data_IF_057216146857
#
_entry.id   IF_057216146857
#
_cell.length_a   1.000
_cell.length_b   1.000
_cell.length_c   1.000
_cell.angle_alpha   90.00
_cell.angle_beta   90.00
_cell.angle_gamma   90.00
#
_symmetry.space_group_name_H-M   'P 1'
#
loop_
_entity.id
_entity.type
_entity.pdbx_description
1 polymer ?
#
# COMPACT_ATOMS: atom_id res chain seq x y z
N UNK A 1 3.79 -24.77 -23.60
CA UNK A 1 3.89 -23.09 -23.12
C UNK A 1 5.37 -22.48 -23.92
N UNK A 2 5.09 -21.55 -24.99
CA UNK A 2 6.62 -21.86 -25.53
C UNK A 2 7.45 -21.02 -25.10
N UNK A 3 8.39 -20.98 -24.81
CA UNK A 3 9.05 -20.22 -23.57
C UNK A 3 10.19 -19.31 -24.64
N UNK A 4 10.00 -19.05 -25.34
CA UNK A 4 10.61 -17.78 -26.37
C UNK A 4 9.74 -16.47 -26.61
N UNK A 5 8.09 -16.86 -25.87
CA UNK A 5 7.33 -15.86 -26.15
C UNK A 5 7.84 -14.12 -25.20
N UNK A 6 8.47 -13.23 -25.71
CA UNK A 6 8.59 -11.95 -24.56
C UNK A 6 7.21 -11.43 -24.24
N UNK A 7 7.19 -11.12 -23.16
CA UNK A 7 6.14 -10.72 -22.19
C UNK A 7 5.29 -9.39 -23.28
N UNK A 8 6.15 -8.67 -24.31
CA UNK A 8 5.65 -8.04 -25.24
C UNK A 8 4.55 -8.18 -25.88
N UNK A 9 4.62 -9.90 -26.30
CA UNK A 9 3.79 -10.57 -27.62
C UNK A 9 2.79 -10.86 -26.98
N UNK A 10 2.52 -11.35 -25.83
CA UNK A 10 1.60 -12.02 -25.03
C UNK A 10 0.61 -11.48 -24.19
N UNK A 11 -0.52 -11.24 -25.17
CA UNK A 11 -1.56 -10.03 -25.01
C UNK A 11 -2.48 -10.51 -23.55
N UNK A 12 -2.41 -11.51 -23.67
CA UNK A 12 -2.99 -12.55 -22.47
C UNK A 12 -2.34 -11.96 -20.74
N UNK A 13 -1.47 -11.82 -21.36
CA UNK A 13 -0.51 -12.02 -19.99
C UNK A 13 -0.12 -10.00 -19.87
N UNK A 14 -0.43 -9.17 -20.56
CA UNK A 14 -0.53 -7.94 -20.56
C UNK A 14 -2.32 -7.39 -20.00
N UNK A 15 -2.87 -8.34 -20.33
CA UNK A 15 -4.29 -7.70 -19.66
C UNK A 15 -4.53 -8.68 -18.25
N UNK A 16 -3.74 -9.66 -17.77
CA UNK A 16 -3.66 -10.17 -16.53
C UNK A 16 -2.63 -9.32 -16.00
N UNK A 17 -1.67 -8.72 -16.28
CA UNK A 17 -0.71 -7.50 -15.43
C UNK A 17 -1.55 -6.67 -14.97
N UNK A 18 -2.06 -5.69 -16.15
CA UNK A 18 -3.30 -4.49 -15.67
C UNK A 18 -4.52 -4.87 -14.86
N UNK A 19 -4.80 -6.12 -14.81
CA UNK A 19 -6.29 -6.66 -13.87
C UNK A 19 -5.62 -6.17 -12.41
N UNK A 20 -4.36 -7.43 -12.19
CA UNK A 20 -3.92 -7.19 -11.15
C UNK A 20 -3.34 -6.09 -10.45
N UNK A 21 -2.94 -4.75 -11.62
CA UNK A 21 -2.25 -3.63 -10.87
C UNK A 21 -3.89 -2.84 -10.74
N UNK A 22 -5.06 -3.27 -11.28
CA UNK A 22 -6.03 -2.09 -11.26
C UNK A 22 -6.81 -2.54 -9.84
N UNK A 23 -6.69 -4.18 -9.71
CA UNK A 23 -7.26 -4.17 -8.41
C UNK A 23 -6.09 -3.87 -6.77
N UNK A 24 -4.90 -3.99 -7.01
CA UNK A 24 -3.94 -3.15 -6.47
C UNK A 24 -4.03 -1.63 -6.22
N UNK A 25 -4.34 -0.94 -6.67
CA UNK A 25 -4.94 0.28 -6.98
C UNK A 25 -6.04 0.79 -6.27
N UNK A 26 -7.11 -0.25 -6.32
CA UNK A 26 -8.44 -0.03 -5.47
C UNK A 26 -7.98 -0.30 -4.40
N UNK A 27 -7.57 -1.45 -4.10
CA UNK A 27 -6.99 -1.69 -2.54
C UNK A 27 -6.49 -0.50 -1.73
N UNK A 28 -5.15 0.21 -2.75
CA UNK A 28 -4.50 1.51 -2.20
C UNK A 28 -4.83 2.41 -1.82
N UNK A 29 -5.97 2.99 -2.41
CA UNK A 29 -7.17 3.47 -2.31
C UNK A 29 -7.70 3.46 -0.91
N UNK A 30 -8.73 1.92 -0.91
CA UNK A 30 -9.35 2.01 0.41
C UNK A 30 -8.43 2.14 1.75
N UNK A 31 -7.39 1.31 1.44
CA UNK A 31 -6.19 1.88 2.49
C UNK A 31 -6.51 3.30 2.92
N UNK A 32 -6.18 3.79 2.03
CA UNK A 32 -5.75 5.71 2.13
C UNK A 32 -7.15 6.11 2.61
N UNK A 33 -8.42 5.83 1.83
CA UNK A 33 -9.62 6.37 2.45
C UNK A 33 -9.98 5.68 3.47
N UNK A 34 -9.76 4.71 4.27
CA UNK A 34 -9.73 4.08 5.65
C UNK A 34 -8.50 5.29 6.31
N UNK A 35 -7.61 5.49 6.00
CA UNK A 35 -6.51 6.35 7.00
C UNK A 35 -6.99 7.74 7.26
N UNK A 36 -7.62 8.11 6.19
CA UNK A 36 -7.71 9.86 6.65
C UNK A 36 -9.08 9.76 6.33
N UNK A 37 -10.20 9.00 6.27
CA UNK A 37 -11.48 9.39 6.92
C UNK A 37 -12.06 8.44 8.33
N UNK A 38 -11.58 7.33 8.05
CA UNK A 38 -11.64 6.62 9.78
C UNK A 38 -10.90 7.56 10.74
N UNK A 39 -11.53 7.55 12.00
CA UNK A 39 -11.19 7.61 13.54
C UNK A 39 -9.76 6.68 13.82
N UNK A 40 -8.86 7.36 14.16
CA UNK A 40 -6.86 6.69 14.16
C UNK A 40 -7.74 5.89 15.82
N UNK A 41 -8.85 5.87 16.45
CA UNK A 41 -8.74 5.15 18.08
C UNK A 41 -9.90 4.18 17.32
N UNK A 42 -10.36 4.30 16.25
CA UNK A 42 -11.20 2.96 15.80
C UNK A 42 -10.12 1.69 15.08
N UNK A 43 -9.42 2.71 14.15
CA UNK A 43 -8.30 2.14 13.81
C UNK A 43 -7.56 1.38 14.57
N UNK A 44 -6.72 1.77 15.12
CA UNK A 44 -5.72 1.27 16.38
C UNK A 44 -6.58 -0.08 16.88
N UNK A 45 -7.88 0.52 17.56
CA UNK A 45 -8.76 -0.95 18.19
C UNK A 45 -8.62 -2.29 17.49
N UNK A 46 -8.38 -2.18 16.27
CA UNK A 46 -8.57 -3.43 15.33
C UNK A 46 -7.30 -3.98 14.95
N UNK A 47 -6.03 -3.08 15.05
CA UNK A 47 -4.45 -3.92 14.59
C UNK A 47 -4.08 -4.96 15.68
N UNK A 48 -4.00 -6.03 15.09
CA UNK A 48 -3.89 -6.99 16.16
C UNK A 48 -2.37 -6.94 16.50
N UNK A 49 -2.31 -7.51 17.82
CA UNK A 49 -0.25 -7.69 17.87
C UNK A 49 0.27 -8.42 17.22
N UNK A 50 1.58 -7.60 16.52
CA UNK A 50 2.52 -8.33 16.27
C UNK A 50 3.01 -9.43 16.79
N UNK A 51 2.39 -10.77 17.09
CA UNK A 51 3.05 -12.17 17.99
C UNK A 51 4.57 -12.18 18.00
N UNK A 52 5.69 -11.77 16.43
CA UNK A 52 6.92 -12.49 16.10
C UNK A 52 7.08 -10.93 16.97
N UNK A 53 7.29 -9.86 16.79
CA UNK A 53 7.52 -8.01 17.45
C UNK A 53 7.34 -8.97 19.39
N UNK A 54 6.36 -9.41 19.85
CA UNK A 54 6.28 -9.53 21.11
C UNK A 54 7.05 -10.64 22.01
N UNK A 55 7.47 -11.77 21.18
CA UNK A 55 8.76 -12.09 21.79
C UNK A 55 10.10 -12.15 20.99
N UNK A 56 10.61 -10.52 20.61
CA UNK A 56 11.54 -9.81 20.60
C UNK A 56 12.35 -10.34 19.39
N UNK A 57 11.61 -10.34 18.23
CA UNK A 57 11.84 -10.63 16.95
C UNK A 57 11.27 -9.73 16.22
N UNK A 58 12.98 -9.29 15.20
CA UNK A 58 12.55 -7.93 14.34
C UNK A 58 11.46 -8.10 12.83
N UNK A 59 10.14 -7.72 13.31
CA UNK A 59 8.91 -7.78 11.51
C UNK A 59 9.52 -6.28 10.79
N UNK A 60 9.80 -6.42 9.54
CA UNK A 60 9.92 -5.02 8.70
C UNK A 60 8.68 -4.40 8.50
N UNK A 61 7.33 -5.21 8.87
CA UNK A 61 6.15 -4.49 8.50
C UNK A 61 5.52 -4.34 10.02
N UNK A 62 6.13 -4.43 11.03
CA UNK A 62 5.74 -4.26 12.14
C UNK A 62 5.50 -2.36 12.73
N UNK A 63 4.39 -2.03 13.35
CA UNK A 63 4.33 -0.90 13.53
C UNK A 63 3.55 0.00 11.81
N UNK A 64 3.32 -0.47 11.13
CA UNK A 64 3.15 0.33 9.63
C UNK A 64 2.04 1.15 9.91
N UNK A 65 0.69 0.71 10.02
CA UNK A 65 -0.36 0.97 10.76
C UNK A 65 -0.55 2.39 11.44
N UNK A 66 0.48 2.31 12.39
CA UNK A 66 0.73 3.61 13.45
C UNK A 66 1.79 4.48 12.73
N UNK A 67 2.41 3.81 12.10
CA UNK A 67 3.78 4.64 11.36
C UNK A 67 2.84 5.63 9.99
N UNK A 68 1.72 4.98 9.75
CA UNK A 68 0.67 5.20 8.72
C UNK A 68 -0.53 6.55 9.49
N UNK A 69 -0.92 6.70 10.37
CA UNK A 69 -1.28 7.55 10.95
C UNK A 69 -0.29 8.22 11.93
N UNK A 70 1.23 8.60 11.90
CA UNK A 70 2.05 9.31 11.85
C UNK A 70 2.08 10.35 10.40
N UNK A 71 2.10 9.20 9.75
CA UNK A 71 2.11 10.09 8.27
C UNK A 71 1.38 10.83 7.79
N UNK A 72 -0.09 10.85 7.84
CA UNK A 72 -1.12 11.49 8.00
C UNK A 72 -1.40 12.78 8.80
N UNK A 73 -0.89 12.47 9.43
CA UNK A 73 -0.22 13.90 11.37
C UNK A 73 1.63 14.72 10.13
N UNK A 74 1.56 14.14 9.02
CA UNK A 74 3.01 15.03 8.68
C UNK A 74 4.04 15.01 9.52
N UNK A 75 4.05 13.77 10.50
CA UNK A 75 4.99 13.52 11.70
C UNK A 75 6.01 12.10 10.69
N UNK A 76 7.15 12.76 10.12
CA UNK A 76 7.58 11.82 9.39
C UNK A 76 8.72 11.06 9.92
N UNK A 77 9.14 12.01 10.98
CA UNK A 77 10.64 11.78 12.68
C UNK A 77 9.72 10.06 12.99
N UNK A 78 8.17 10.79 13.67
CA UNK A 78 7.64 9.35 14.40
C UNK A 78 7.25 8.22 13.20
N UNK A 79 6.87 8.65 12.10
CA UNK A 79 6.60 7.27 11.62
C UNK A 79 7.93 6.63 10.99
N UNK A 80 9.18 7.38 11.15
CA UNK A 80 10.41 6.53 10.58
C UNK A 80 10.56 5.97 11.73
N UNK A 81 10.96 6.41 13.02
CA UNK A 81 10.64 5.56 14.23
C UNK A 81 9.86 4.22 14.89
N UNK A 82 8.87 4.45 14.18
CA UNK A 82 7.89 2.97 14.26
C UNK A 82 7.95 2.18 13.15
N UNK A 83 8.56 3.00 11.97
CA UNK A 83 9.13 1.62 10.45
C UNK A 83 9.30 2.77 9.79
N UNK A 84 10.69 2.28 9.24
CA UNK A 84 11.53 3.07 8.48
C UNK A 84 11.09 2.82 6.97
N UNK A 85 10.27 1.26 6.78
CA UNK A 85 9.64 1.93 5.20
C UNK A 85 8.58 1.87 4.86
N UNK A 86 7.78 2.58 6.12
CA UNK A 86 6.45 3.04 5.53
C UNK A 86 5.99 4.56 5.11
N UNK A 87 6.88 5.18 5.31
CA UNK A 87 7.21 6.38 4.48
C UNK A 87 7.11 6.10 2.87
N UNK A 88 8.18 5.11 2.84
CA UNK A 88 8.58 4.68 1.37
C UNK A 88 6.91 4.29 0.59
N UNK A 89 6.39 3.00 1.57
CA UNK A 89 5.19 2.49 0.93
C UNK A 89 4.11 3.15 1.17
N UNK A 90 3.51 4.52 1.98
CA UNK A 90 2.68 5.12 1.87
C UNK A 90 3.21 6.13 0.38
N UNK A 91 4.44 6.56 0.28
CA UNK A 91 4.06 7.04 -0.95
C UNK A 91 3.78 6.53 -2.25
N UNK A 92 3.81 5.05 -2.29
CA UNK A 92 4.12 4.58 -3.33
C UNK A 92 2.63 4.18 -3.34
N UNK A 93 1.70 4.08 -2.32
CA UNK A 93 0.17 4.16 -2.18
C UNK A 93 -0.60 5.39 -2.64
N UNK A 94 0.13 6.44 -2.89
CA UNK A 94 0.03 7.71 -2.91
C UNK A 94 -0.27 8.01 -4.40
N UNK A 95 1.29 7.38 -4.69
CA UNK A 95 1.33 7.61 -6.01
C UNK A 95 0.58 6.79 -6.99
N UNK A 96 0.79 4.84 -6.42
CA UNK A 96 -0.31 4.22 -7.34
C UNK A 96 -2.19 4.41 -7.56
N UNK A 97 -2.40 4.97 -6.25
CA UNK A 97 -3.71 6.03 -6.07
C UNK A 97 -4.00 6.78 -7.67
N UNK A 98 -2.80 8.00 -7.52
CA UNK A 98 -3.00 9.23 -8.48
C UNK A 98 -2.58 8.52 -9.79
N UNK A 99 -1.64 7.67 -10.13
CA UNK A 99 -1.79 6.77 -11.75
C UNK A 99 -2.93 6.53 -11.97
N UNK A 100 -3.57 5.72 -10.92
CA UNK A 100 -4.66 5.14 -11.73
C UNK A 100 -5.67 6.09 -11.68
N UNK A 101 -5.85 6.99 -10.92
CA UNK A 101 -6.90 7.80 -11.47
C UNK A 101 -6.92 8.66 -12.71
N UNK A 102 -5.38 8.81 -13.10
CA UNK A 102 -5.00 9.41 -14.41
C UNK A 102 -5.57 8.37 -15.43
N UNK A 103 -5.31 6.85 -15.28
CA UNK A 103 -5.77 6.12 -16.02
C UNK A 103 -7.15 6.45 -16.62
N UNK A 104 -7.85 6.53 -15.58
CA UNK A 104 -9.58 6.03 -15.30
C UNK A 104 -9.77 7.44 -15.93
N UNK A 105 -9.02 8.34 -15.79
CA UNK A 105 -9.86 9.83 -16.47
C UNK A 105 -8.77 9.84 -18.13
N UNK A 106 -8.49 9.39 -18.70
CA UNK A 106 -7.69 9.42 -19.72
C UNK A 106 -8.13 8.12 -20.87
N UNK A 107 -9.19 7.51 -19.77
CA UNK A 107 -9.87 6.60 -20.85
C UNK A 107 -11.05 6.58 -20.60
N UNK A 108 -11.82 7.52 -19.89
CA UNK A 108 -13.20 8.01 -19.93
C UNK A 108 -12.84 9.06 -21.23
#
# INVERSE_FOLDING_TARGET
MNPNQTIYENQELKKAILIVWQISAIFSIVILLILFFVDEKIILSKVPICEYKAKGGECFLCGSTRAFIELRKLNFSGAFALNRLSPFVFGLLILNSLIFFKYLFKKL
#
